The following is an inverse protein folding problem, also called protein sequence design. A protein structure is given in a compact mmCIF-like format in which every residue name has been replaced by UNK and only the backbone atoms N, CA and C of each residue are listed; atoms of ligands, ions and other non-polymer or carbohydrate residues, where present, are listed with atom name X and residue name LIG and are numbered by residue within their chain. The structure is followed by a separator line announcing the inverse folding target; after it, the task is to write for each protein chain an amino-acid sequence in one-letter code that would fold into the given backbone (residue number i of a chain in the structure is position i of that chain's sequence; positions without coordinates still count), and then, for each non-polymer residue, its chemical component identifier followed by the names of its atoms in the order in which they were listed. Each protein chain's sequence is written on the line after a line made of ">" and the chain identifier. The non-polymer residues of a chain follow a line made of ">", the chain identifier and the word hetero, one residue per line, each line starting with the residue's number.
data_IF_114975680354
#
_entry.id   IF_114975680354
#
_cell.length_a   1.000
_cell.length_b   1.000
_cell.length_c   1.000
_cell.angle_alpha   90.00
_cell.angle_beta   90.00
_cell.angle_gamma   90.00
#
_symmetry.space_group_name_H-M   'P 1'
#
loop_
_entity.id
_entity.type
_entity.pdbx_description
1 polymer ?
#
# COMPACT_ATOMS: atom_id res chain seq x y z
N UNK A 1 -15.26 -6.14 -19.52
CA UNK A 1 -15.62 -5.21 -18.88
C UNK A 1 -14.94 -4.79 -17.44
N UNK A 2 -14.10 -5.99 -16.92
CA UNK A 2 -13.38 -5.11 -16.37
C UNK A 2 -12.05 -4.49 -16.63
N UNK A 3 -10.99 -4.94 -17.85
CA UNK A 3 -9.95 -4.06 -18.18
C UNK A 3 -10.53 -2.36 -18.65
N UNK A 4 -11.20 -2.17 -19.27
CA UNK A 4 -12.37 -0.81 -19.24
C UNK A 4 -12.25 -0.15 -18.22
N UNK A 5 -12.51 -0.53 -16.69
CA UNK A 5 -12.67 0.44 -15.92
C UNK A 5 -10.96 0.41 -15.37
N UNK A 6 -9.99 -0.37 -15.74
CA UNK A 6 -8.78 -0.09 -15.43
C UNK A 6 -8.27 1.06 -16.06
N UNK A 7 -8.58 1.25 -16.86
CA UNK A 7 -8.32 2.58 -18.33
C UNK A 7 -8.94 3.53 -17.87
N UNK A 8 -10.21 3.55 -17.36
CA UNK A 8 -11.07 4.84 -16.58
C UNK A 8 -9.88 5.53 -15.58
N UNK A 9 -9.73 4.20 -14.65
CA UNK A 9 -8.73 5.19 -13.66
C UNK A 9 -7.50 5.83 -13.58
N UNK A 10 -6.38 5.27 -15.14
CA UNK A 10 -5.45 6.12 -15.67
C UNK A 10 -5.44 6.97 -16.59
N UNK A 11 -7.07 6.91 -16.81
CA UNK A 11 -7.12 7.87 -17.94
C UNK A 11 -8.22 9.54 -17.15
N UNK A 12 -8.95 9.06 -16.42
CA UNK A 12 -9.86 10.34 -16.29
C UNK A 12 -9.57 10.71 -14.85
N UNK A 13 -9.39 9.84 -13.70
CA UNK A 13 -8.93 9.71 -12.06
C UNK A 13 -7.29 10.64 -12.35
N UNK A 14 -6.57 11.61 -12.73
CA UNK A 14 -5.09 11.87 -12.35
C UNK A 14 -4.06 11.06 -11.74
N UNK A 15 -4.91 9.53 -12.07
CA UNK A 15 -3.56 8.82 -10.88
C UNK A 15 -2.56 8.09 -12.38
N UNK A 16 -1.84 7.75 -11.95
CA UNK A 16 -0.44 7.60 -12.72
C UNK A 16 -0.49 6.25 -12.72
N UNK A 17 0.36 5.18 -14.22
CA UNK A 17 0.41 4.31 -14.18
C UNK A 17 1.24 3.20 -13.06
N UNK A 18 1.98 3.80 -12.31
CA UNK A 18 2.81 3.15 -11.27
C UNK A 18 1.66 2.78 -9.96
N UNK A 19 1.04 3.99 -9.42
CA UNK A 19 0.31 3.63 -8.76
C UNK A 19 -0.88 2.98 -9.41
N UNK A 20 -1.25 2.38 -10.09
CA UNK A 20 -1.97 1.27 -10.81
C UNK A 20 -0.98 -0.03 -10.38
N UNK A 21 -0.22 0.19 -10.49
CA UNK A 21 0.66 -0.78 -10.41
C UNK A 21 1.11 -1.45 -8.69
N UNK A 22 1.37 -0.31 -8.25
CA UNK A 22 1.42 -0.40 -6.84
C UNK A 22 0.35 -0.63 -5.83
N UNK A 23 -0.96 -0.39 -6.51
CA UNK A 23 -2.35 -1.00 -5.69
C UNK A 23 -2.43 -2.39 -6.17
N UNK A 24 -1.89 -3.12 -8.00
CA UNK A 24 -2.33 -4.11 -7.76
C UNK A 24 -1.12 -5.38 -6.96
N UNK A 25 0.36 -4.96 -6.90
CA UNK A 25 0.92 -5.54 -5.42
C UNK A 25 0.75 -5.33 -4.07
N UNK A 26 -0.35 -4.55 -3.59
CA UNK A 26 -0.77 -4.65 -2.47
C UNK A 26 -1.74 -5.43 -2.56
N UNK A 27 -2.49 -5.46 -3.40
CA UNK A 27 -3.36 -6.45 -3.80
C UNK A 27 -3.10 -8.33 -3.85
N UNK A 28 -2.18 -8.30 -4.42
CA UNK A 28 -1.44 -9.54 -4.70
C UNK A 28 -0.76 -10.14 -3.66
N UNK A 29 -0.59 -9.22 -2.57
CA UNK A 29 0.19 -9.56 -1.05
C UNK A 29 -1.12 -10.33 -0.03
N UNK A 30 -2.61 -9.86 -0.56
CA UNK A 30 -3.23 -10.39 0.43
C UNK A 30 -3.70 -11.62 0.11
N UNK A 31 -4.08 -12.65 1.26
CA UNK A 31 -4.31 -14.19 1.30
C UNK A 31 -5.85 -14.11 0.25
N UNK A 32 -6.75 -12.87 -0.27
CA UNK A 32 -7.42 -13.35 -1.53
C UNK A 32 -7.66 -11.84 -2.23
N UNK A 33 -6.74 -11.86 -2.90
CA UNK A 33 -6.89 -10.42 -4.20
C UNK A 33 -8.50 -10.66 -4.76
N UNK A 34 -8.63 -9.76 -4.59
CA UNK A 34 -10.22 -8.97 -4.96
C UNK A 34 -9.85 -7.28 -5.95
N UNK A 35 -10.67 -7.41 -7.17
CA UNK A 35 -10.82 -6.39 -7.68
C UNK A 35 -11.85 -5.43 -7.06
N UNK A 36 -12.67 -5.70 -5.73
CA UNK A 36 -13.08 -4.83 -5.13
C UNK A 36 -12.56 -4.08 -4.23
N UNK A 37 -11.19 -4.85 -3.37
CA UNK A 37 -10.09 -4.61 -2.83
C UNK A 37 -9.27 -3.65 -3.73
N UNK A 38 -8.75 -3.53 -4.64
CA UNK A 38 -8.42 -3.31 -6.06
C UNK A 38 -8.55 -1.77 -5.82
N UNK A 39 -10.08 -1.79 -5.92
CA UNK A 39 -10.82 -0.56 -6.21
C UNK A 39 -10.70 0.08 -5.11
N UNK A 40 -11.03 -0.62 -3.76
CA UNK A 40 -11.10 0.41 -2.47
C UNK A 40 -9.79 0.97 -2.36
N UNK A 41 -8.99 0.53 -2.52
CA UNK A 41 -7.29 1.18 -2.64
C UNK A 41 -7.36 2.34 -3.45
N UNK A 42 -8.14 2.01 -4.84
CA UNK A 42 -7.71 3.39 -5.75
C UNK A 42 -8.84 4.60 -5.27
N UNK A 43 -10.26 4.28 -4.62
CA UNK A 43 -11.17 5.05 -4.08
C UNK A 43 -10.31 5.27 -3.18
N UNK A 44 -9.74 4.99 -2.07
CA UNK A 44 -9.40 5.69 -0.88
C UNK A 44 -7.76 6.61 -1.00
N UNK A 45 -7.26 6.78 -2.37
CA UNK A 45 -6.03 7.50 -2.77
C UNK A 45 -6.48 8.79 -3.37
N UNK A 46 -8.04 8.54 -4.62
CA UNK A 46 -8.74 9.49 -5.04
C UNK A 46 -9.43 10.11 -4.04
N UNK A 47 -9.93 9.79 -2.95
CA UNK A 47 -10.82 10.67 -1.65
C UNK A 47 -9.16 11.52 -1.51
N UNK A 48 -8.14 11.03 -1.50
CA UNK A 48 -6.72 11.57 -0.12
C UNK A 48 -6.27 12.63 -1.54
N UNK A 49 -6.88 12.95 -2.86
CA UNK A 49 -6.12 13.22 -3.87
C UNK A 49 -4.54 13.18 -4.28
N UNK A 50 -4.10 11.65 -4.28
CA UNK A 50 -3.14 11.47 -4.40
C UNK A 50 -3.23 11.27 -6.12
N UNK A 51 -2.05 11.67 -7.06
CA UNK A 51 -2.06 12.04 -8.12
C UNK A 51 -0.37 11.53 -8.64
N UNK A 52 0.33 11.41 -7.59
CA UNK A 52 1.92 10.78 -7.98
C UNK A 52 2.24 9.43 -6.98
N UNK A 53 3.27 8.51 -7.50
CA UNK A 53 3.79 7.41 -6.47
C UNK A 53 4.45 7.48 -5.21
N UNK A 54 4.87 8.89 -5.09
CA UNK A 54 5.88 9.50 -4.19
C UNK A 54 4.35 9.41 -2.86
N UNK A 55 3.57 10.07 -3.05
CA UNK A 55 2.04 10.18 -2.33
C UNK A 55 1.65 9.04 -1.11
N UNK A 56 1.70 8.06 -2.29
CA UNK A 56 0.48 6.32 -2.06
C UNK A 56 2.15 5.75 -0.85
N UNK A 57 3.67 5.91 -1.69
CA UNK A 57 4.73 5.23 -1.09
C UNK A 57 4.67 6.22 0.58
N UNK A 58 4.67 7.49 0.23
CA UNK A 58 4.79 8.08 2.09
C UNK A 58 3.02 7.52 2.74
N UNK A 59 2.34 7.60 2.16
CA UNK A 59 1.06 7.04 2.86
C UNK A 59 1.54 5.22 3.35
N UNK A 60 1.76 4.58 2.38
CA UNK A 60 2.39 2.99 2.75
C UNK A 60 3.09 3.13 3.93
N UNK A 61 3.96 3.75 4.44
CA UNK A 61 5.24 3.83 5.25
C UNK A 61 4.24 4.72 6.23
N UNK A 62 3.81 5.27 6.14
CA UNK A 62 3.11 5.89 7.59
C UNK A 62 1.89 4.39 7.92
N UNK A 63 1.19 3.80 7.19
CA UNK A 63 0.18 3.00 7.64
C UNK A 63 1.51 1.56 8.12
N UNK A 64 2.29 1.59 7.77
CA UNK A 64 3.43 0.50 8.48
C UNK A 64 3.91 0.71 9.76
N UNK A 65 4.24 2.20 9.84
CA UNK A 65 4.76 2.68 10.98
C UNK A 65 3.45 3.26 12.30
N UNK A 66 2.19 3.43 11.75
CA UNK A 66 1.35 3.37 12.59
C UNK A 66 1.23 2.25 13.26
N UNK A 67 0.99 1.40 12.36
CA UNK A 67 0.65 -0.08 12.72
C UNK A 67 2.01 -0.88 13.85
N UNK A 68 2.85 -0.25 13.73
CA UNK A 68 4.27 -0.47 14.99
C UNK A 68 3.84 1.10 16.33
N UNK A 69 3.08 1.83 15.94
CA UNK A 69 2.93 2.58 16.97
C UNK A 69 1.26 2.01 17.60
N UNK A 70 0.71 1.59 17.50
CA UNK A 70 -0.63 0.85 17.93
C UNK A 70 -0.36 -0.59 18.46
N UNK A 71 0.97 -1.32 18.71
CA UNK A 71 0.76 -2.69 19.63
C UNK A 71 1.77 -1.85 20.86
N UNK A 72 0.68 -1.63 21.45
CA UNK A 72 1.17 -1.40 23.35
C UNK A 72 1.68 -2.69 23.80
N UNK A 73 2.38 -3.72 23.09
CA UNK A 73 2.73 -5.01 23.85
C UNK A 73 3.20 -5.84 22.81
N UNK A 74 4.35 -6.33 23.45
CA UNK A 74 5.11 -7.89 22.54
C UNK A 74 6.16 -7.13 21.17
N UNK A 75 7.34 -7.40 21.27
CA UNK A 75 8.43 -8.34 22.01
C UNK A 75 9.49 -7.82 22.18
N UNK A 76 10.20 -7.86 23.44
CA UNK A 76 11.80 -7.56 24.10
C UNK A 76 11.75 -9.26 23.60
N UNK A 77 13.42 -9.47 22.90
CA UNK A 77 14.80 -10.35 23.48
C UNK A 77 15.49 -10.19 22.52
N UNK A 78 16.81 -9.18 22.28
CA UNK A 78 17.91 -10.17 22.40
C UNK A 78 18.33 -10.67 22.05
N UNK A 79 18.82 -11.16 21.42
CA UNK A 79 20.76 -10.90 21.93
C UNK A 79 21.57 -10.63 20.85
N UNK A 80 22.45 -9.25 21.13
CA UNK A 80 23.53 -9.30 20.26
C UNK A 80 25.00 -9.71 20.78
N UNK A 81 25.17 -11.18 20.21
CA UNK A 81 26.59 -11.79 20.54
C UNK A 81 27.63 -10.81 19.60
N UNK A 82 28.03 -9.93 19.51
CA UNK A 82 29.69 -10.37 19.55
C UNK A 82 30.45 -10.55 20.48
N UNK A 83 31.14 -11.49 20.06
CA UNK A 83 32.62 -11.79 21.26
C UNK A 83 33.28 -12.71 20.18
N UNK A 84 34.65 -11.87 19.94
CA UNK A 84 35.38 -11.99 19.34
C UNK A 84 36.30 -13.24 20.96
N UNK A 85 36.43 -14.66 20.26
CA UNK A 85 37.99 -15.22 20.68
C UNK A 85 38.57 -16.00 19.62
#
# INVERSE_FOLDING_TARGET
>A
KQHQQLLEYVGIDGMNFDMLNRAIEITSEIHQPSFKYLRGILENWKKKGFTSIEQVDENDQKYKEGKNYSRPGQQNDKTSEQEVR
#
